data_IF_633549032093
#
_entry.id   IF_633549032093
#
_cell.length_a   1.000
_cell.length_b   1.000
_cell.length_c   1.000
_cell.angle_alpha   90.00
_cell.angle_beta   90.00
_cell.angle_gamma   90.00
#
_symmetry.space_group_name_H-M   'P 1'
#
loop_
_entity.id
_entity.type
_entity.pdbx_description
1 polymer ?
#
# COMPACT_ATOMS: atom_id res chain seq x y z
N UNK A 1 -46.03 -22.26 -27.42
CA UNK A 1 -44.83 -22.94 -26.87
C UNK A 1 -43.57 -22.36 -27.08
N UNK A 2 -43.28 -21.83 -27.88
CA UNK A 2 -42.14 -21.64 -28.28
C UNK A 2 -41.44 -19.66 -28.01
N UNK A 3 -42.74 -19.14 -27.90
CA UNK A 3 -42.68 -17.74 -26.96
C UNK A 3 -42.62 -17.94 -25.95
N UNK A 4 -42.81 -18.77 -24.89
CA UNK A 4 -42.81 -18.76 -23.53
C UNK A 4 -41.77 -19.56 -23.12
N UNK A 5 -40.91 -20.68 -23.70
CA UNK A 5 -39.43 -21.13 -23.70
C UNK A 5 -38.70 -19.90 -24.18
N UNK A 6 -38.59 -18.83 -24.43
CA UNK A 6 -37.87 -17.60 -25.56
C UNK A 6 -38.19 -17.12 -23.76
N UNK A 7 -39.13 -16.37 -23.59
CA UNK A 7 -39.40 -15.60 -21.94
C UNK A 7 -38.22 -16.06 -20.95
N UNK A 8 -38.50 -17.64 -20.57
CA UNK A 8 -38.06 -17.96 -19.46
C UNK A 8 -36.22 -17.99 -19.67
N UNK A 9 -35.82 -18.32 -20.85
CA UNK A 9 -34.59 -17.82 -21.02
C UNK A 9 -33.77 -16.64 -21.11
N UNK A 10 -34.44 -15.35 -21.54
CA UNK A 10 -34.71 -14.35 -20.94
C UNK A 10 -34.13 -14.02 -19.73
N UNK A 11 -35.36 -14.05 -19.15
CA UNK A 11 -35.26 -13.83 -17.60
C UNK A 11 -34.22 -14.49 -16.71
N UNK A 12 -33.65 -15.72 -17.15
CA UNK A 12 -32.16 -16.71 -16.67
C UNK A 12 -31.53 -16.11 -17.15
N UNK A 13 -31.01 -15.51 -18.03
CA UNK A 13 -29.96 -14.81 -18.28
C UNK A 13 -30.31 -13.21 -17.47
N UNK A 14 -31.55 -12.22 -17.49
CA UNK A 14 -31.25 -11.67 -16.42
C UNK A 14 -30.51 -11.68 -15.17
N UNK A 15 -31.06 -12.89 -14.40
CA UNK A 15 -31.21 -12.86 -13.22
C UNK A 15 -29.58 -13.36 -12.73
N UNK A 16 -29.17 -14.57 -13.81
CA UNK A 16 -27.70 -14.97 -13.58
C UNK A 16 -26.70 -13.28 -14.01
N UNK A 17 -26.96 -12.32 -14.68
CA UNK A 17 -26.51 -11.31 -15.41
C UNK A 17 -26.60 -10.16 -14.11
N UNK A 18 -27.85 -10.39 -12.89
CA UNK A 18 -27.98 -9.55 -11.91
C UNK A 18 -26.84 -10.22 -11.08
N UNK A 19 -27.05 -11.28 -11.10
CA UNK A 19 -26.33 -12.06 -9.63
C UNK A 19 -24.93 -12.22 -9.38
N UNK A 20 -23.97 -12.10 -11.17
CA UNK A 20 -22.85 -12.03 -11.88
C UNK A 20 -22.58 -10.21 -11.09
N UNK A 21 -23.10 -9.09 -11.77
CA UNK A 21 -23.36 -7.94 -11.07
C UNK A 21 -23.27 -7.66 -9.78
N UNK A 22 -24.14 -8.29 -8.93
CA UNK A 22 -24.03 -8.49 -7.23
C UNK A 22 -22.91 -8.70 -6.78
N UNK A 23 -22.27 -10.50 -7.36
CA UNK A 23 -20.99 -10.94 -7.14
C UNK A 23 -19.67 -10.16 -7.16
N UNK A 24 -19.52 -9.08 -8.11
CA UNK A 24 -18.77 -8.39 -8.64
C UNK A 24 -18.73 -7.06 -7.65
N UNK A 25 -19.90 -6.36 -7.25
CA UNK A 25 -20.30 -5.19 -6.66
C UNK A 25 -19.90 -5.73 -5.28
N UNK A 26 -19.78 -6.96 -4.64
CA UNK A 26 -19.50 -7.39 -3.02
C UNK A 26 -18.36 -8.08 -3.09
N UNK A 27 -17.64 -7.13 -3.53
CA UNK A 27 -15.90 -7.74 -2.53
C UNK A 27 -16.92 -7.32 -0.84
N UNK A 28 -17.45 -7.75 -0.53
CA UNK A 28 -17.47 -7.88 1.08
C UNK A 28 -16.09 -7.19 1.43
N UNK A 29 -16.10 -6.08 2.09
CA UNK A 29 -15.18 -5.95 2.68
C UNK A 29 -14.54 -6.93 3.79
N UNK A 30 -13.51 -7.19 3.57
CA UNK A 30 -12.64 -8.39 4.60
C UNK A 30 -13.04 -7.52 6.09
N UNK A 31 -13.16 -8.29 7.38
CA UNK A 31 -13.56 -7.87 8.47
C UNK A 31 -12.37 -7.14 9.06
N UNK A 32 -11.08 -7.10 8.43
CA UNK A 32 -9.86 -6.57 8.51
C UNK A 32 -9.94 -5.26 8.42
N UNK A 33 -10.48 -5.19 7.14
CA UNK A 33 -10.72 -4.00 6.53
C UNK A 33 -11.49 -2.88 6.90
N UNK A 34 -12.96 -3.50 7.41
CA UNK A 34 -13.81 -2.86 7.80
C UNK A 34 -13.39 -1.98 9.95
N UNK A 35 -12.60 -3.22 10.08
CA UNK A 35 -11.77 -2.78 11.41
C UNK A 35 -10.83 -1.78 11.01
N UNK A 36 -10.47 -2.07 10.34
CA UNK A 36 -8.76 -0.85 9.83
C UNK A 36 -9.86 0.63 9.56
N UNK A 37 -10.76 0.45 8.73
CA UNK A 37 -11.55 1.86 8.66
C UNK A 37 -11.95 2.39 10.12
N UNK A 38 -12.34 1.52 11.19
CA UNK A 38 -13.55 2.07 12.07
C UNK A 38 -11.72 2.35 12.84
N UNK A 39 -10.78 2.27 12.68
CA UNK A 39 -9.68 2.35 13.60
C UNK A 39 -9.10 3.76 13.14
N UNK A 40 -8.50 3.53 12.05
CA UNK A 40 -8.65 4.92 11.22
C UNK A 40 -8.91 6.13 11.37
N UNK A 41 -10.64 6.46 11.33
CA UNK A 41 -11.70 7.14 11.70
C UNK A 41 -11.51 7.58 13.14
N UNK A 42 -10.96 6.88 13.95
CA UNK A 42 -10.95 7.11 15.26
C UNK A 42 -9.38 7.77 15.52
N UNK A 43 -9.01 7.53 14.57
CA UNK A 43 -7.43 7.59 14.91
C UNK A 43 -7.23 9.39 14.40
N UNK A 44 -7.75 9.78 13.45
CA UNK A 44 -8.33 10.67 12.32
C UNK A 44 -8.70 11.92 13.76
N UNK A 45 -10.00 11.36 14.38
CA UNK A 45 -10.62 12.06 15.36
C UNK A 45 -9.49 12.53 16.43
N UNK A 46 -8.06 12.11 16.71
CA UNK A 46 -6.99 12.32 17.57
C UNK A 46 -7.61 11.47 18.57
N UNK A 47 -8.40 10.47 18.30
CA UNK A 47 -8.56 8.95 19.86
C UNK A 47 -7.16 8.31 19.66
N UNK A 48 -7.02 8.02 20.93
CA UNK A 48 -5.57 7.32 21.40
C UNK A 48 -6.25 5.91 21.22
N UNK A 49 -5.76 5.15 19.96
CA UNK A 49 -5.68 3.70 19.59
C UNK A 49 -5.13 2.98 20.24
N UNK A 50 -5.33 2.65 21.58
CA UNK A 50 -4.73 1.43 22.68
C UNK A 50 -5.04 0.45 22.55
N UNK A 51 -4.67 -0.90 22.34
CA UNK A 51 -4.75 -2.29 22.30
C UNK A 51 -5.93 -2.48 23.20
N UNK A 52 -7.22 -2.88 23.31
CA UNK A 52 -8.38 -3.29 23.91
C UNK A 52 -7.94 -4.46 24.48
N UNK A 53 -7.26 -4.47 25.55
CA UNK A 53 -7.30 -5.72 26.53
C UNK A 53 -8.80 -6.22 27.02
N UNK A 54 -9.74 -6.77 26.35
CA UNK A 54 -10.16 -7.35 27.17
C UNK A 54 -10.36 -8.77 26.39
N UNK A 55 -10.28 -9.83 27.48
CA UNK A 55 -9.65 -11.27 27.61
C UNK A 55 -10.21 -12.04 26.39
N UNK A 56 -9.03 -12.26 26.06
CA UNK A 56 -9.11 -13.35 24.98
C UNK A 56 -7.61 -13.69 23.69
N UNK A 57 -8.15 -12.14 23.27
CA UNK A 57 -6.86 -12.17 21.99
C UNK A 57 -6.68 -10.81 22.21
N UNK A 58 -4.90 -10.38 22.01
CA UNK A 58 -4.57 -9.20 21.84
C UNK A 58 -4.90 -9.10 20.32
N UNK A 59 -5.58 -8.49 19.94
CA UNK A 59 -5.57 -7.43 19.07
C UNK A 59 -4.84 -6.26 18.98
N UNK A 60 -3.75 -6.85 19.24
CA UNK A 60 -2.98 -5.05 18.71
C UNK A 60 -2.56 -4.34 17.80
N UNK A 61 -3.76 -3.14 17.12
CA UNK A 61 -3.34 -3.03 16.09
C UNK A 61 -2.01 -1.38 16.21
N UNK A 62 -1.76 -0.97 15.10
CA UNK A 62 -0.41 -0.03 15.18
C UNK A 62 -1.31 0.91 13.87
N UNK A 63 -1.15 2.40 14.30
CA UNK A 63 -1.78 3.46 13.17
C UNK A 63 -0.29 4.11 13.03
N UNK A 64 -0.18 4.27 11.91
CA UNK A 64 1.34 4.89 11.92
C UNK A 64 0.61 6.20 10.55
N UNK A 65 0.64 7.45 11.03
CA UNK A 65 -0.11 8.39 9.98
C UNK A 65 0.90 8.98 9.20
N UNK A 66 0.74 9.07 7.59
CA UNK A 66 1.55 9.72 6.48
C UNK A 66 0.88 10.97 5.97
N UNK A 67 1.98 11.33 5.54
CA UNK A 67 1.83 13.00 4.76
C UNK A 67 2.27 12.84 3.36
N UNK A 68 1.33 13.26 2.54
CA UNK A 68 1.98 13.27 1.10
C UNK A 68 2.81 14.76 1.51
N UNK A 69 3.97 14.17 0.74
CA UNK A 69 5.23 15.27 0.60
C UNK A 69 5.57 15.33 -1.24
N UNK A 70 5.78 16.39 -2.00
CA UNK A 70 5.90 16.60 -3.02
C UNK A 70 7.49 16.48 -3.69
N UNK A 71 8.37 16.58 -2.55
CA UNK A 71 9.34 16.39 -2.98
C UNK A 71 10.53 15.47 -2.09
N UNK A 72 9.95 14.58 -1.18
CA UNK A 72 9.66 13.46 -1.20
C UNK A 72 10.63 12.33 -2.58
N UNK A 73 11.37 11.86 -2.67
CA UNK A 73 12.25 10.75 -3.36
C UNK A 73 11.54 9.31 -3.52
N UNK A 74 11.03 8.96 -4.53
CA UNK A 74 10.60 7.54 -4.90
C UNK A 74 11.99 6.86 -5.66
N UNK A 75 12.83 5.71 -4.92
CA UNK A 75 13.70 5.55 -5.50
C UNK A 75 13.84 4.31 -5.04
N UNK A 76 14.71 3.63 -6.33
CA UNK A 76 15.09 1.86 -5.86
C UNK A 76 16.68 1.83 -5.09
N UNK A 77 16.72 0.71 -4.58
CA UNK A 77 18.04 0.52 -3.55
C UNK A 77 18.42 -0.81 -3.94
N UNK A 78 19.98 -0.93 -4.24
CA UNK A 78 20.08 -2.50 -4.38
C UNK A 78 18.94 -3.41 -3.26
N UNK A 79 19.05 -4.74 -3.31
CA UNK A 79 18.24 -6.16 -2.71
C UNK A 79 19.18 -6.08 -1.69
N UNK A 80 18.54 -7.15 -0.79
CA UNK A 80 19.37 -8.33 0.08
C UNK A 80 20.79 -8.27 -0.26
N UNK A 81 20.83 -8.79 -1.69
CA UNK A 81 22.60 -9.27 -2.02
C UNK A 81 23.42 -8.16 -2.56
N UNK A 82 23.12 -7.00 -2.13
CA UNK A 82 23.44 -5.70 -2.31
C UNK A 82 24.16 -5.30 -4.11
N UNK A 83 23.82 -6.29 -4.69
CA UNK A 83 23.71 -5.79 -6.01
C UNK A 83 22.62 -5.24 -7.24
N UNK A 84 23.13 -4.18 -8.10
CA UNK A 84 21.91 -3.96 -8.95
C UNK A 84 21.04 -4.73 -9.65
N UNK A 85 19.75 -5.11 -9.57
CA UNK A 85 19.15 -6.28 -10.72
C UNK A 85 18.98 -7.40 -9.80
N UNK A 86 18.94 -8.53 -10.61
CA UNK A 86 19.58 -9.60 -10.20
C UNK A 86 20.92 -10.07 -10.06
N UNK A 87 21.40 -10.80 -8.95
CA UNK A 87 23.27 -11.27 -9.34
C UNK A 87 23.29 -11.66 -9.92
N UNK A 88 24.69 -11.51 -10.98
CA UNK A 88 25.40 -12.51 -12.35
C UNK A 88 24.38 -12.60 -13.23
N UNK A 89 23.47 -11.49 -13.64
CA UNK A 89 22.56 -11.31 -14.75
C UNK A 89 22.88 -10.13 -15.33
N UNK A 90 22.95 -10.56 -16.74
CA UNK A 90 23.04 -9.07 -17.53
C UNK A 90 21.31 -8.68 -17.82
N UNK A 91 20.65 -8.04 -16.81
CA UNK A 91 18.55 -7.85 -17.09
C UNK A 91 18.55 -7.36 -18.35
N UNK A 92 19.56 -6.03 -18.71
CA UNK A 92 19.13 -5.20 -19.87
C UNK A 92 19.56 -5.20 -21.05
N UNK A 93 20.61 -6.96 -21.20
CA UNK A 93 21.42 -7.31 -22.46
C UNK A 93 22.11 -6.61 -22.95
N UNK A 94 22.74 -5.21 -21.85
CA UNK A 94 23.78 -4.16 -22.61
C UNK A 94 25.15 -5.00 -22.18
N UNK A 95 25.30 -6.44 -21.94
CA UNK A 95 26.50 -7.26 -21.72
C UNK A 95 27.78 -6.44 -20.60
N UNK A 96 26.96 -6.10 -19.73
CA UNK A 96 27.65 -5.50 -18.47
C UNK A 96 26.59 -6.20 -17.63
N UNK A 97 27.44 -6.80 -16.61
CA UNK A 97 26.32 -7.73 -14.91
C UNK A 97 26.77 -6.51 -13.90
N UNK A 98 25.45 -6.95 -14.09
CA UNK A 98 25.49 -6.15 -12.36
C UNK A 98 25.86 -4.70 -11.96
N UNK A 99 25.21 -4.28 -13.05
CA UNK A 99 25.55 -2.60 -13.75
C UNK A 99 24.37 -1.56 -12.73
N UNK A 100 24.26 -0.30 -12.70
CA UNK A 100 23.55 0.45 -12.33
C UNK A 100 21.94 0.93 -13.31
N UNK A 101 22.11 0.07 -14.29
CA UNK A 101 21.27 0.24 -15.49
C UNK A 101 19.77 -0.54 -14.70
N UNK A 102 20.90 -1.89 -14.56
CA UNK A 102 19.72 -3.54 -14.05
C UNK A 102 18.95 -2.94 -13.22
N UNK A 103 19.34 -1.89 -12.21
CA UNK A 103 18.44 -1.65 -10.59
C UNK A 103 17.15 -1.38 -10.60
N UNK A 104 16.32 -2.12 -10.36
CA UNK A 104 14.93 -2.53 -10.53
C UNK A 104 14.19 -3.34 -11.50
N UNK A 105 15.14 -4.77 -12.13
CA UNK A 105 14.98 -5.46 -13.06
C UNK A 105 13.77 -6.47 -12.46
N UNK A 106 13.00 -6.59 -13.44
CA UNK A 106 11.56 -7.47 -13.02
C UNK A 106 12.71 -9.19 -12.40
N UNK A 107 12.22 -9.14 -10.87
CA UNK A 107 12.65 -10.20 -10.10
C UNK A 107 13.99 -10.56 -9.72
N UNK A 108 14.40 -9.00 -9.45
CA UNK A 108 15.52 -8.39 -8.94
C UNK A 108 14.71 -8.66 -6.94
N UNK A 109 15.98 -8.53 -6.38
CA UNK A 109 14.91 -8.24 -4.90
C UNK A 109 15.87 -6.53 -4.29
N UNK A 110 15.80 -5.95 -5.04
CA UNK A 110 16.26 -4.29 -5.26
C UNK A 110 14.77 -4.07 -4.66
N UNK A 111 14.89 -2.96 -3.79
CA UNK A 111 13.63 -2.08 -3.05
C UNK A 111 13.29 -0.90 -3.28
N UNK A 112 11.56 -1.24 -3.45
CA UNK A 112 11.41 0.73 -3.93
C UNK A 112 11.20 1.06 -2.84
N UNK A 113 11.75 2.60 -2.12
CA UNK A 113 11.39 2.91 -1.26
C UNK A 113 10.87 4.55 -1.44
N UNK A 114 10.40 5.14 -0.08
CA UNK A 114 9.74 6.43 -0.72
C UNK A 114 11.12 7.54 0.76
N UNK A 115 11.91 8.36 0.38
CA UNK A 115 12.70 8.97 1.30
C UNK A 115 12.64 10.55 1.41
N UNK A 116 12.20 10.83 2.37
CA UNK A 116 12.41 11.60 2.76
C UNK A 116 13.06 13.20 2.88
N UNK A 117 12.67 14.25 2.26
CA UNK A 117 13.68 15.63 1.62
C UNK A 117 14.92 15.39 3.21
N UNK A 118 14.58 15.14 4.31
CA UNK A 118 15.43 15.30 5.36
C UNK A 118 15.91 14.24 5.89
N UNK A 119 15.80 12.94 4.75
CA UNK A 119 16.63 11.96 4.73
C UNK A 119 18.30 12.00 4.81
N UNK A 120 19.16 11.32 5.82
CA UNK A 120 20.41 11.45 6.01
C UNK A 120 21.20 11.53 4.78
N UNK A 121 20.55 9.95 3.46
CA UNK A 121 21.36 10.20 2.55
C UNK A 121 20.83 10.90 1.33
N UNK A 122 21.71 11.38 0.78
CA UNK A 122 21.00 11.72 -0.77
C UNK A 122 21.69 10.90 -2.07
N UNK A 123 20.07 11.30 -2.69
CA UNK A 123 19.88 10.00 -3.78
C UNK A 123 20.93 10.30 -5.10
N UNK A 124 20.69 11.40 -4.74
CA UNK A 124 21.93 11.87 -6.28
C UNK A 124 23.46 11.44 -6.00
N UNK A 125 23.52 11.37 -5.16
CA UNK A 125 25.80 11.44 -5.10
C UNK A 125 25.81 9.53 -4.38
N UNK A 126 24.89 8.79 -4.05
CA UNK A 126 24.47 7.52 -4.11
C UNK A 126 24.75 6.77 -5.00
N UNK A 127 25.86 5.94 -5.57
CA UNK A 127 25.45 5.27 -6.96
C UNK A 127 24.70 3.90 -6.54
N UNK A 128 23.97 3.28 -5.24
CA UNK A 128 23.63 2.55 -4.77
C UNK A 128 21.98 2.75 -4.67
N UNK A 129 21.40 4.08 -5.23
CA UNK A 129 20.20 4.37 -5.17
C UNK A 129 19.97 5.07 -6.39
N UNK A 130 18.91 4.98 -7.04
CA UNK A 130 18.50 5.00 -8.69
C UNK A 130 16.61 5.57 -7.94
N UNK A 131 16.83 7.27 -8.73
CA UNK A 131 16.04 7.69 -7.78
C UNK A 131 14.98 7.93 -9.37
N UNK A 132 13.28 7.21 -9.08
CA UNK A 132 12.49 6.87 -9.97
C UNK A 132 11.60 8.06 -10.13
N UNK A 133 11.19 9.32 -9.30
CA UNK A 133 10.07 10.07 -9.31
C UNK A 133 10.21 11.13 -8.24
N UNK A 134 9.66 12.15 -8.00
CA UNK A 134 8.79 12.86 -7.12
C UNK A 134 7.84 12.62 -6.54
N UNK A 135 7.74 13.11 -5.00
CA UNK A 135 6.05 13.08 -4.21
C UNK A 135 5.82 11.61 -4.12
N UNK A 136 5.97 11.60 -2.64
CA UNK A 136 5.47 10.24 -1.86
C UNK A 136 4.86 10.70 -0.33
N UNK A 137 4.23 9.59 0.10
CA UNK A 137 3.84 9.38 1.47
C UNK A 137 4.73 8.99 2.24
N UNK A 138 5.01 10.22 3.45
CA UNK A 138 6.35 9.94 4.41
C UNK A 138 5.68 9.85 5.82
N UNK A 139 6.55 9.26 6.76
CA UNK A 139 6.11 9.40 8.30
C UNK A 139 5.82 10.83 8.88
N UNK A 140 4.95 10.94 9.40
CA UNK A 140 4.80 12.11 10.20
C UNK A 140 5.90 11.86 11.29
N UNK A 141 6.77 12.68 11.57
CA UNK A 141 7.73 12.34 12.81
C UNK A 141 6.75 13.05 14.11
N UNK A 142 6.24 14.45 13.37
CA UNK A 142 5.86 14.71 14.53
C UNK A 142 4.03 15.42 14.10
N UNK A 143 2.77 14.72 15.13
CA UNK A 143 1.63 14.71 14.60
C UNK A 143 1.58 16.14 15.09
N UNK A 144 1.77 16.95 15.84
CA UNK A 144 1.46 18.63 16.28
C UNK A 144 1.45 19.51 15.00
N UNK A 145 2.48 19.08 13.73
CA UNK A 145 3.13 20.13 13.20
C UNK A 145 2.12 19.87 12.06
N UNK A 146 0.99 18.91 11.81
CA UNK A 146 -0.34 18.41 11.08
C UNK A 146 -0.85 19.06 10.89
N UNK A 147 -1.01 20.80 11.74
CA UNK A 147 -2.73 21.28 11.86
C UNK A 147 -2.48 22.56 10.90
N UNK A 148 -1.35 22.78 10.15
CA UNK A 148 -1.11 24.10 9.21
C UNK A 148 -0.93 23.62 8.10
N UNK A 149 -0.70 22.40 7.24
CA UNK A 149 -0.79 21.68 5.75
C UNK A 149 -1.93 21.33 5.55
N UNK A 150 -2.08 21.39 4.04
CA UNK A 150 -3.56 21.04 3.20
C UNK A 150 -3.15 19.36 2.27
N UNK A 151 -1.88 19.29 2.99
CA UNK A 151 -1.75 17.98 2.27
C UNK A 151 -2.08 16.24 2.48
N UNK A 152 -2.77 15.63 1.02
CA UNK A 152 -3.48 14.58 1.72
C UNK A 152 -2.89 14.11 2.97
N UNK A 153 -3.59 13.14 3.62
CA UNK A 153 -3.52 12.29 4.75
C UNK A 153 -3.41 10.59 4.18
N UNK A 154 -2.68 9.90 4.70
CA UNK A 154 -2.55 8.51 4.83
C UNK A 154 -2.64 7.73 6.18
N UNK A 155 -3.62 6.76 6.40
CA UNK A 155 -2.96 5.96 7.66
C UNK A 155 -2.33 4.31 7.09
N UNK A 156 -1.19 4.32 7.44
CA UNK A 156 -1.47 2.62 7.95
C UNK A 156 -1.76 2.11 9.15
N UNK A 157 -2.89 1.40 8.74
CA UNK A 157 -3.19 0.24 9.80
C UNK A 157 -3.02 -0.71 9.75
N UNK A 158 -1.75 -1.94 10.84
CA UNK A 158 -1.84 -2.87 11.04
C UNK A 158 -2.48 -3.46 12.06
N UNK A 159 -1.99 -4.68 11.94
CA UNK A 159 -2.65 -5.62 13.17
C UNK A 159 -2.77 -7.23 12.86
N UNK A 160 -2.86 -7.60 14.05
CA UNK A 160 -3.05 -9.19 13.69
C UNK A 160 -4.95 -9.76 14.03
N UNK A 161 -4.91 -10.83 13.62
CA UNK A 161 -6.47 -11.36 14.04
C UNK A 161 -5.83 -12.93 13.42
N UNK A 162 -6.08 -13.90 14.47
CA UNK A 162 -5.85 -15.36 14.23
C UNK A 162 -4.71 -16.12 13.91
N UNK A 163 -3.36 -14.88 14.28
CA UNK A 163 -2.41 -15.65 13.74
C UNK A 163 -2.12 -14.73 12.54
N UNK A 164 -2.80 -14.23 11.81
CA UNK A 164 -2.25 -13.57 10.42
C UNK A 164 -2.15 -12.04 10.84
N UNK A 165 -0.86 -11.69 10.15
CA UNK A 165 -1.36 -10.34 10.27
C UNK A 165 -1.99 -9.31 8.82
N UNK A 166 -2.17 -8.11 9.24
CA UNK A 166 -2.82 -7.52 8.03
C UNK A 166 -2.66 -6.05 8.08
N UNK A 167 -2.34 -5.42 7.05
CA UNK A 167 -1.33 -4.16 6.95
C UNK A 167 -2.61 -2.87 5.48
N UNK A 168 -3.32 -2.35 5.89
CA UNK A 168 -4.06 -1.52 5.46
C UNK A 168 -3.75 0.22 5.14
N UNK A 169 -3.49 0.68 3.60
CA UNK A 169 -3.56 1.64 3.98
C UNK A 169 -5.19 2.84 3.14
N UNK A 170 -5.33 3.08 4.31
CA UNK A 170 -6.44 4.08 4.06
C UNK A 170 -6.40 5.67 4.32
N UNK A 171 -6.99 6.27 3.03
CA UNK A 171 -6.73 7.56 2.85
C UNK A 171 -7.40 8.05 3.71
N UNK A 172 -7.48 9.60 4.30
CA UNK A 172 -8.27 9.75 5.53
C UNK A 172 -8.91 11.09 4.79
N UNK A 173 -10.30 11.04 3.99
CA UNK A 173 -10.78 12.00 3.75
C UNK A 173 -10.67 13.82 4.53
N UNK A 174 -10.39 14.49 4.05
CA UNK A 174 -10.62 15.92 4.85
C UNK A 174 -11.62 16.35 5.31
#
# INVERSE_FOLDING_TARGET
MKNLLLLIVVLFAVVLRVDSLRSASTHEASPELIRACQIAERAALGERVEGSESGDTVDRAVVQMLRFDSNAWVVVTNGGDGQPGKADVDDDFNGVVDDASERGAFGSDDQCEVLSVDATVSPTTDPAISVLSRGGFVPVQDPQRLQSDDSPRRLIVSGEASGKSWTFAIDVPR
#
